data_IF_031102587665
#
_entry.id   IF_031102587665
#
_cell.length_a   1.000
_cell.length_b   1.000
_cell.length_c   1.000
_cell.angle_alpha   90.00
_cell.angle_beta   90.00
_cell.angle_gamma   90.00
#
_symmetry.space_group_name_H-M   'P 1'
#
loop_
_entity.id
_entity.type
_entity.pdbx_description
1 polymer ?
#
# COMPACT_ATOMS: atom_id res chain seq x y z
N UNK A 1 -16.60 -9.81 10.00
CA UNK A 1 -15.56 -10.21 8.81
C UNK A 1 -16.02 -10.49 7.58
N UNK A 2 -15.12 -10.13 6.59
CA UNK A 2 -15.67 -10.26 5.43
C UNK A 2 -14.32 -10.93 4.56
N UNK A 3 -14.90 -11.34 3.22
CA UNK A 3 -13.86 -12.13 2.58
C UNK A 3 -12.61 -11.21 1.86
N UNK A 4 -11.68 -12.18 2.03
CA UNK A 4 -10.24 -11.52 1.76
C UNK A 4 -9.26 -12.22 1.04
N UNK A 5 -8.37 -11.93 -0.07
CA UNK A 5 -7.80 -12.31 -1.09
C UNK A 5 -8.23 -12.88 -2.42
N UNK A 6 -9.35 -12.56 -2.68
CA UNK A 6 -10.00 -12.78 -3.57
C UNK A 6 -9.94 -11.36 -4.65
N UNK A 7 -9.52 -11.45 -5.83
CA UNK A 7 -9.49 -10.33 -7.10
C UNK A 7 -11.04 -11.00 -8.26
N UNK A 8 -11.74 -9.66 -8.15
CA UNK A 8 -12.79 -9.69 -9.40
C UNK A 8 -12.84 -10.44 -10.47
N UNK A 9 -11.47 -9.98 -11.42
CA UNK A 9 -11.38 -10.19 -12.14
C UNK A 9 -9.57 -11.18 -12.53
N UNK A 10 -9.85 -12.29 -13.05
CA UNK A 10 -8.19 -12.93 -13.20
C UNK A 10 -8.00 -12.12 -14.42
N UNK A 11 -6.63 -12.05 -14.36
CA UNK A 11 -5.87 -11.71 -15.63
C UNK A 11 -6.60 -12.51 -16.57
N UNK A 12 -6.64 -12.32 -17.89
CA UNK A 12 -7.30 -13.12 -19.12
C UNK A 12 -6.56 -14.26 -19.47
N UNK A 13 -5.88 -14.34 -19.36
CA UNK A 13 -4.49 -15.62 -20.22
C UNK A 13 -3.09 -15.49 -19.28
N UNK A 14 -2.77 -15.15 -17.83
CA UNK A 14 -1.57 -15.35 -17.77
C UNK A 14 -1.40 -16.53 -16.53
N UNK A 15 -0.92 -17.50 -16.71
CA UNK A 15 0.09 -18.68 -16.07
C UNK A 15 0.54 -17.53 -14.67
N UNK A 16 0.39 -18.37 -13.32
CA UNK A 16 0.69 -17.57 -12.26
C UNK A 16 2.43 -17.17 -12.39
N UNK A 17 2.50 -15.91 -12.64
CA UNK A 17 4.22 -15.65 -12.91
C UNK A 17 4.37 -15.44 -11.41
N UNK A 18 4.89 -16.49 -10.80
CA UNK A 18 5.79 -16.16 -9.04
C UNK A 18 6.90 -15.32 -9.11
N UNK A 19 7.06 -14.82 -10.10
CA UNK A 19 8.55 -13.51 -10.39
C UNK A 19 8.32 -12.75 -11.32
N UNK A 20 8.57 -11.65 -10.20
CA UNK A 20 8.49 -9.80 -11.28
C UNK A 20 9.30 -9.87 -11.19
N UNK A 21 10.16 -9.69 -13.04
CA UNK A 21 10.88 -9.12 -13.50
C UNK A 21 10.86 -8.24 -14.67
N UNK A 22 11.42 -6.96 -14.35
CA UNK A 22 10.99 -5.45 -15.04
C UNK A 22 9.81 -5.53 -14.65
N UNK A 23 9.36 -4.91 -13.74
CA UNK A 23 7.77 -5.21 -13.49
C UNK A 23 6.99 -4.19 -14.60
N UNK A 24 5.72 -4.36 -14.02
CA UNK A 24 4.33 -4.09 -15.32
C UNK A 24 3.81 -2.87 -14.63
N UNK A 25 3.52 -2.06 -14.89
CA UNK A 25 2.31 -1.55 -14.47
C UNK A 25 0.55 -2.53 -13.98
N UNK A 26 -0.10 -1.67 -13.01
CA UNK A 26 -0.80 -2.76 -12.94
C UNK A 26 -2.24 -2.06 -12.74
N UNK A 27 -3.63 -2.57 -12.94
CA UNK A 27 -4.52 -1.88 -12.40
C UNK A 27 -4.76 -1.97 -11.33
N UNK A 28 -5.32 -0.87 -10.72
CA UNK A 28 -6.03 -1.15 -8.87
C UNK A 28 -6.94 -1.89 -8.92
N UNK A 29 -7.90 -2.60 -9.71
CA UNK A 29 -8.66 -3.91 -9.65
C UNK A 29 -7.64 -5.21 -9.61
N UNK A 30 -6.98 -5.07 -10.71
CA UNK A 30 -6.29 -6.29 -10.15
C UNK A 30 -5.08 -6.37 -8.36
N UNK A 31 -4.54 -5.36 -8.26
CA UNK A 31 -4.13 -5.62 -6.78
C UNK A 31 -5.14 -4.54 -5.76
N UNK A 32 -6.60 -5.00 -5.44
CA UNK A 32 -7.30 -4.51 -4.88
C UNK A 32 -7.36 -3.78 -3.28
N UNK A 33 -6.20 -4.83 -2.78
CA UNK A 33 -5.78 -4.75 -1.53
C UNK A 33 -4.62 -3.29 -1.34
N UNK A 34 -4.08 -3.01 -2.25
CA UNK A 34 -3.02 -2.66 -2.33
C UNK A 34 -3.21 -0.76 -1.99
N UNK A 35 -2.53 -0.42 -0.76
CA UNK A 35 -2.80 0.86 -0.58
C UNK A 35 -1.98 1.31 -1.00
N UNK A 36 -1.72 3.27 -0.90
CA UNK A 36 -0.52 4.10 -0.64
C UNK A 36 -1.16 4.70 0.44
N UNK A 37 0.21 5.03 1.25
CA UNK A 37 -0.09 5.98 2.36
C UNK A 37 0.80 7.39 1.98
N UNK A 38 -0.01 8.15 1.83
CA UNK A 38 0.31 9.93 1.89
C UNK A 38 0.19 10.46 3.23
N UNK A 39 1.38 11.37 3.45
CA UNK A 39 1.60 12.46 4.23
C UNK A 39 1.63 13.76 3.97
N UNK A 40 0.21 14.46 4.24
CA UNK A 40 0.13 16.08 3.80
C UNK A 40 1.18 16.78 4.52
N UNK A 41 1.95 17.73 3.55
CA UNK A 41 3.32 18.35 3.88
C UNK A 41 2.58 19.77 3.78
N UNK A 42 2.10 20.86 5.06
CA UNK A 42 2.65 22.04 4.84
C UNK A 42 3.07 23.17 4.03
N UNK A 43 4.49 22.78 4.33
CA UNK A 43 5.19 23.91 3.71
C UNK A 43 4.87 23.53 1.90
N UNK A 44 4.52 22.86 1.24
CA UNK A 44 3.99 22.47 -0.17
C UNK A 44 2.71 22.42 -0.41
N UNK A 45 2.03 22.40 0.61
CA UNK A 45 0.20 22.36 0.44
C UNK A 45 -0.21 21.03 -0.24
N UNK A 46 0.79 19.66 -0.23
CA UNK A 46 0.80 18.58 -0.92
C UNK A 46 0.66 17.14 -0.26
N UNK A 47 0.39 16.53 -1.00
CA UNK A 47 0.63 14.87 -0.33
C UNK A 47 1.30 14.35 -0.71
N UNK A 48 2.20 13.91 0.06
CA UNK A 48 3.64 12.87 -0.34
C UNK A 48 3.71 11.30 0.11
N UNK A 49 3.91 11.13 -1.15
CA UNK A 49 4.06 9.65 -0.90
C UNK A 49 4.98 8.93 0.24
N UNK A 50 4.87 8.03 1.15
CA UNK A 50 5.23 7.89 2.37
C UNK A 50 6.06 6.54 1.86
N UNK A 51 4.85 5.62 2.04
CA UNK A 51 4.94 3.86 1.80
C UNK A 51 3.66 3.25 1.17
N UNK A 52 3.85 2.15 0.97
CA UNK A 52 2.55 1.01 0.81
C UNK A 52 2.23 0.44 1.62
N UNK A 53 1.03 -0.09 1.44
CA UNK A 53 0.49 -0.95 2.31
C UNK A 53 -0.43 -2.16 1.63
N UNK A 54 -1.03 -3.09 2.38
CA UNK A 54 -1.98 -3.92 2.32
C UNK A 54 -3.37 -3.93 3.40
N UNK A 55 -4.90 -3.91 2.38
CA UNK A 55 -6.22 -3.56 3.35
C UNK A 55 -6.18 -4.74 3.65
N UNK A 56 -6.40 -4.92 5.21
CA UNK A 56 -6.40 -6.67 5.82
C UNK A 56 -7.95 -6.52 6.38
N UNK A 57 -8.71 -5.55 6.68
CA UNK A 57 -9.96 -5.61 7.30
C UNK A 57 -10.79 -3.94 6.69
N UNK A 58 -11.67 -4.13 6.65
CA UNK A 58 -12.52 -2.81 5.99
C UNK A 58 -11.97 -1.37 6.70
N UNK A 59 -11.50 -1.45 8.15
CA UNK A 59 -10.65 -0.11 8.49
C UNK A 59 -9.17 -0.24 8.83
N UNK A 60 -8.59 -1.39 8.83
CA UNK A 60 -7.31 -1.86 9.06
C UNK A 60 -6.16 -2.25 7.90
N UNK A 61 -5.07 -1.10 7.59
CA UNK A 61 -4.06 -1.31 7.10
C UNK A 61 -2.92 -1.89 7.36
N UNK A 62 -2.25 -2.88 7.05
CA UNK A 62 -0.87 -3.71 7.39
C UNK A 62 0.17 -3.10 6.69
N UNK A 63 1.26 -2.06 7.30
CA UNK A 63 2.73 -1.80 6.66
C UNK A 63 3.92 -1.75 7.32
N UNK A 64 4.90 -1.71 6.73
CA UNK A 64 5.88 -1.12 7.50
C UNK A 64 6.60 -0.65 8.66
N UNK A 65 6.98 -0.98 10.00
CA UNK A 65 6.93 0.04 10.77
C UNK A 65 8.07 0.79 10.78
N UNK A 66 9.33 1.20 10.07
CA UNK A 66 10.27 2.01 9.38
C UNK A 66 9.59 3.07 8.64
N UNK A 67 8.35 2.93 8.04
CA UNK A 67 7.91 4.09 7.20
C UNK A 67 6.91 4.93 8.46
N UNK A 68 7.20 4.41 9.62
CA UNK A 68 6.60 5.69 11.04
C UNK A 68 7.41 5.69 11.98
N UNK A 69 9.04 5.37 11.83
CA UNK A 69 9.81 5.40 12.87
C UNK A 69 10.24 7.16 12.67
N UNK A 70 10.48 8.01 11.62
CA UNK A 70 10.49 9.32 12.13
C UNK A 70 9.39 10.11 13.02
N UNK A 71 8.42 9.63 12.87
CA UNK A 71 7.67 10.34 13.72
C UNK A 71 7.60 9.81 14.93
N UNK A 72 8.03 9.10 15.51
CA UNK A 72 8.18 8.74 16.76
C UNK A 72 9.87 9.24 17.33
N UNK A 73 10.61 9.32 16.73
CA UNK A 73 12.21 10.02 17.16
C UNK A 73 11.70 11.44 17.33
N UNK A 74 11.07 12.45 16.87
CA UNK A 74 9.99 14.02 16.63
C UNK A 74 9.10 13.81 18.17
N UNK A 75 8.70 12.35 18.99
CA UNK A 75 7.86 12.54 20.03
C UNK A 75 8.38 12.30 20.82
N UNK A 76 9.59 11.28 21.25
CA UNK A 76 10.79 11.33 21.93
C UNK A 76 12.02 12.27 21.97
N UNK A 77 12.21 13.59 21.79
CA UNK A 77 12.77 14.88 21.43
C UNK A 77 11.79 16.14 21.83
N UNK A 78 10.38 15.74 23.01
CA UNK A 78 9.75 16.43 24.04
C UNK A 78 9.69 15.93 25.47
#
# INVERSE_FOLDING_TARGET
SGICGQRTEAPSNSLPMFRIRGGQASDIREQPWQAALTVYRPRGNSYNFLCGGVLIDSCWILSAAHCFQESFTSYLQK
#
